data_IF_555784343644
#
_entry.id   IF_555784343644
#
_cell.length_a   1.000
_cell.length_b   1.000
_cell.length_c   1.000
_cell.angle_alpha   90.00
_cell.angle_beta   90.00
_cell.angle_gamma   90.00
#
_symmetry.space_group_name_H-M   'P 1'
#
loop_
_entity.id
_entity.type
_entity.pdbx_description
1 polymer ?
#
# COMPACT_ATOMS: atom_id res chain seq x y z
N UNK A 1 -15.21 -14.78 -5.39
CA UNK A 1 -15.26 -16.49 -6.41
C UNK A 1 -14.83 -16.68 -4.55
N UNK A 2 -15.12 -17.78 -4.57
CA UNK A 2 -14.92 -18.40 -3.38
C UNK A 2 -13.60 -19.91 -3.67
N UNK A 3 -13.10 -20.14 -2.77
CA UNK A 3 -11.84 -21.20 -2.84
C UNK A 3 -12.52 -22.76 -4.04
N UNK A 4 -14.04 -22.58 -3.37
CA UNK A 4 -14.42 -23.84 -4.61
C UNK A 4 -14.65 -23.54 -5.87
N UNK A 5 -14.89 -22.43 -6.12
CA UNK A 5 -15.39 -22.20 -7.49
C UNK A 5 -14.16 -21.81 -8.11
N UNK A 6 -13.11 -21.30 -7.37
CA UNK A 6 -12.04 -21.25 -8.31
C UNK A 6 -11.04 -22.41 -8.65
N UNK A 7 -10.92 -23.39 -7.47
CA UNK A 7 -10.66 -24.63 -8.01
C UNK A 7 -11.58 -25.38 -8.92
N UNK A 8 -12.71 -25.07 -9.33
CA UNK A 8 -13.50 -25.43 -10.68
C UNK A 8 -13.31 -25.14 -11.55
N UNK A 9 -12.77 -23.73 -12.05
CA UNK A 9 -12.59 -22.85 -12.62
C UNK A 9 -10.86 -23.28 -13.38
N UNK A 10 -9.86 -23.54 -12.59
CA UNK A 10 -8.82 -23.98 -12.92
C UNK A 10 -8.72 -25.85 -13.36
N UNK A 11 -9.67 -26.51 -12.80
CA UNK A 11 -10.07 -27.73 -13.22
C UNK A 11 -10.24 -27.81 -14.56
N UNK A 12 -11.54 -26.63 -14.92
CA UNK A 12 -11.25 -26.80 -16.36
C UNK A 12 -10.76 -26.01 -17.43
N UNK A 13 -10.34 -25.48 -16.90
CA UNK A 13 -9.09 -24.63 -17.81
C UNK A 13 -7.94 -25.45 -17.78
N UNK A 14 -7.14 -26.51 -17.09
CA UNK A 14 -6.82 -27.25 -17.20
C UNK A 14 -7.16 -28.44 -18.21
N UNK A 15 -8.52 -29.39 -18.28
CA UNK A 15 -9.11 -29.79 -19.14
C UNK A 15 -9.31 -29.44 -20.77
N UNK A 16 -9.30 -27.89 -20.79
CA UNK A 16 -9.14 -27.18 -21.38
C UNK A 16 -10.87 -27.26 -22.52
N UNK A 17 -11.61 -27.05 -21.33
CA UNK A 17 -13.30 -26.43 -21.42
C UNK A 17 -13.62 -25.14 -21.43
N UNK A 18 -12.68 -24.71 -20.60
CA UNK A 18 -12.37 -23.14 -20.38
C UNK A 18 -11.62 -22.42 -21.13
N UNK A 19 -11.83 -21.66 -22.24
CA UNK A 19 -10.71 -21.53 -23.27
C UNK A 19 -10.30 -19.62 -22.99
N UNK A 20 -11.26 -18.78 -22.13
CA UNK A 20 -10.90 -17.15 -22.07
C UNK A 20 -11.36 -17.04 -20.62
N UNK A 21 -10.69 -16.34 -19.89
CA UNK A 21 -10.87 -15.92 -18.63
C UNK A 21 -10.55 -14.54 -18.53
N UNK A 22 -11.65 -14.14 -17.83
CA UNK A 22 -11.82 -12.46 -17.38
C UNK A 22 -11.99 -12.08 -16.07
N UNK A 23 -10.48 -11.34 -15.82
CA UNK A 23 -10.49 -11.70 -14.21
C UNK A 23 -9.98 -10.32 -14.01
N UNK A 24 -10.58 -9.34 -12.53
CA UNK A 24 -9.59 -8.39 -11.88
C UNK A 24 -7.77 -8.55 -11.82
N UNK A 25 -7.41 -7.63 -11.42
CA UNK A 25 -5.89 -7.60 -11.16
C UNK A 25 -5.62 -8.65 -9.78
N UNK A 26 -6.53 -8.22 -8.70
CA UNK A 26 -5.93 -9.11 -7.71
C UNK A 26 -6.58 -10.82 -7.69
N UNK A 27 -7.47 -10.69 -8.47
CA UNK A 27 -7.79 -12.29 -9.49
C UNK A 27 -6.85 -13.12 -9.72
N UNK A 28 -5.87 -12.31 -10.67
CA UNK A 28 -4.64 -12.70 -11.40
C UNK A 28 -3.65 -13.43 -10.83
N UNK A 29 -3.59 -12.45 -9.31
CA UNK A 29 -2.80 -13.05 -8.40
C UNK A 29 -3.22 -14.33 -7.79
N UNK A 30 -4.37 -14.58 -8.00
CA UNK A 30 -5.06 -15.91 -7.34
C UNK A 30 -5.20 -17.50 -7.58
N UNK A 31 -5.31 -16.68 -9.41
CA UNK A 31 -4.93 -18.24 -10.11
C UNK A 31 -4.01 -18.57 -10.35
N UNK A 32 -3.51 -20.03 -10.17
CA UNK A 32 -1.87 -20.30 -10.48
C UNK A 32 -2.06 -21.36 -11.61
N UNK A 33 -2.44 -20.32 -13.00
CA UNK A 33 -2.43 -21.03 -14.47
C UNK A 33 -1.59 -20.23 -15.36
N UNK A 34 -0.98 -20.40 -16.42
CA UNK A 34 -0.12 -20.04 -17.37
C UNK A 34 -0.92 -20.14 -18.46
N UNK A 35 -1.14 -19.01 -18.76
CA UNK A 35 -2.10 -19.06 -20.23
C UNK A 35 -0.90 -18.31 -21.21
N UNK A 36 -1.48 -18.75 -22.87
CA UNK A 36 -0.61 -18.45 -23.68
C UNK A 36 -1.00 -17.25 -24.51
N UNK A 37 -1.92 -16.52 -24.23
CA UNK A 37 -2.20 -14.86 -24.44
C UNK A 37 -2.64 -13.98 -22.99
N UNK A 38 -1.78 -13.12 -22.79
CA UNK A 38 -2.93 -12.59 -21.69
C UNK A 38 -3.33 -11.03 -22.24
N UNK A 39 -4.17 -10.63 -21.95
CA UNK A 39 -4.47 -9.26 -22.49
C UNK A 39 -4.93 -8.33 -21.40
N UNK A 40 -3.94 -7.39 -21.43
CA UNK A 40 -4.30 -6.22 -20.02
C UNK A 40 -4.88 -5.04 -20.71
N UNK A 41 -6.01 -4.48 -20.38
CA UNK A 41 -6.41 -3.59 -20.68
C UNK A 41 -5.92 -2.78 -19.11
N UNK A 42 -4.91 -1.34 -19.80
CA UNK A 42 -4.48 -0.62 -18.60
C UNK A 42 -4.92 0.16 -17.83
N UNK A 43 -6.66 0.80 -18.28
CA UNK A 43 -7.83 1.47 -17.35
C UNK A 43 -7.69 0.43 -16.38
N UNK A 44 -7.84 1.29 -15.00
CA UNK A 44 -8.14 0.71 -13.77
C UNK A 44 -9.31 2.20 -13.64
N UNK A 45 -10.51 1.83 -13.60
CA UNK A 45 -11.70 3.05 -12.51
C UNK A 45 -11.46 2.79 -11.14
N UNK A 46 -10.98 3.86 -10.62
CA UNK A 46 -10.69 4.26 -9.32
C UNK A 46 -11.93 5.04 -8.71
N UNK A 47 -12.79 4.64 -7.59
CA UNK A 47 -13.60 5.03 -6.75
C UNK A 47 -12.78 5.55 -5.35
N UNK A 48 -12.20 6.66 -5.48
CA UNK A 48 -11.67 7.86 -4.35
C UNK A 48 -12.51 8.57 -3.46
N UNK A 49 -12.98 8.31 -2.60
CA UNK A 49 -13.18 9.65 -1.72
C UNK A 49 -13.02 10.80 -1.61
N UNK A 50 -11.72 10.81 -2.37
CA UNK A 50 -10.97 12.01 -2.04
C UNK A 50 -11.70 13.58 -2.69
N UNK A 51 -10.88 13.92 -2.81
CA UNK A 51 -11.09 15.63 -3.82
C UNK A 51 -11.26 15.47 -5.66
N UNK A 52 -10.59 14.01 -6.31
CA UNK A 52 -11.13 13.50 -7.57
C UNK A 52 -12.59 12.86 -7.65
N UNK A 53 -13.41 13.56 -9.02
CA UNK A 53 -14.72 13.08 -9.57
C UNK A 53 -14.42 11.52 -9.31
N UNK A 54 -15.57 10.96 -8.35
CA UNK A 54 -15.86 9.32 -8.39
C UNK A 54 -15.73 8.75 -9.82
N UNK A 55 -14.86 7.64 -10.12
CA UNK A 55 -14.67 7.21 -11.31
C UNK A 55 -13.86 7.91 -12.21
N UNK A 56 -12.63 8.21 -11.53
CA UNK A 56 -11.57 8.64 -12.83
C UNK A 56 -10.88 7.53 -12.84
N UNK A 57 -10.38 7.35 -14.43
CA UNK A 57 -9.22 6.26 -14.85
C UNK A 57 -8.09 6.73 -14.76
N UNK A 58 -7.55 5.65 -13.57
CA UNK A 58 -6.33 5.56 -13.88
C UNK A 58 -4.88 4.44 -14.01
N UNK A 59 -3.96 4.55 -14.34
CA UNK A 59 -2.96 3.61 -15.41
C UNK A 59 -3.01 2.30 -13.82
N UNK A 60 -2.48 1.12 -14.93
CA UNK A 60 -1.67 0.01 -13.85
C UNK A 60 -1.01 0.63 -13.27
N UNK A 61 -0.27 0.11 -12.19
CA UNK A 61 0.78 0.15 -11.78
C UNK A 61 1.73 -1.20 -12.33
N UNK A 62 2.68 -0.50 -12.24
CA UNK A 62 3.93 -2.00 -12.96
C UNK A 62 3.95 -3.83 -12.35
N UNK A 63 3.47 -3.20 -11.07
CA UNK A 63 3.38 -4.38 -10.33
C UNK A 63 2.13 -4.91 -10.48
N UNK A 64 1.14 -4.53 -10.78
CA UNK A 64 0.30 -5.25 -11.48
C UNK A 64 0.13 -5.32 -12.96
N UNK A 65 1.15 -5.08 -13.74
CA UNK A 65 1.53 -5.53 -14.98
C UNK A 65 2.05 -6.98 -14.85
N UNK A 66 3.40 -6.87 -14.25
CA UNK A 66 4.19 -7.83 -14.10
C UNK A 66 2.84 -8.90 -13.88
N UNK A 67 2.00 -8.86 -12.63
CA UNK A 67 1.25 -9.89 -11.88
C UNK A 67 0.44 -10.79 -13.00
N UNK A 68 0.06 -10.20 -13.92
CA UNK A 68 -1.01 -10.16 -14.90
C UNK A 68 -0.09 -10.82 -15.90
N UNK A 69 1.22 -10.39 -16.73
CA UNK A 69 1.83 -10.62 -17.87
C UNK A 69 2.64 -11.64 -17.21
N UNK A 70 2.96 -11.88 -15.92
CA UNK A 70 4.25 -13.18 -15.96
C UNK A 70 3.25 -14.89 -15.84
N UNK A 71 1.54 -14.18 -15.90
CA UNK A 71 0.89 -15.44 -16.39
C UNK A 71 1.04 -15.89 -18.24
N UNK A 72 1.49 -15.00 -18.99
CA UNK A 72 1.66 -15.53 -19.94
C UNK A 72 3.21 -16.44 -20.40
N UNK A 73 2.68 -17.20 -21.00
CA UNK A 73 3.56 -18.38 -21.14
C UNK A 73 3.70 -19.42 -20.37
N UNK A 74 3.56 -21.08 -21.25
CA UNK A 74 3.99 -21.81 -21.01
C UNK A 74 5.35 -22.00 -21.43
N UNK A 75 5.95 -23.37 -21.18
CA UNK A 75 6.99 -23.74 -21.95
C UNK A 75 7.61 -23.28 -23.35
N UNK A 76 7.43 -23.06 -23.83
CA UNK A 76 7.45 -23.10 -25.20
C UNK A 76 6.81 -21.88 -25.85
N UNK A 77 6.05 -20.74 -25.38
CA UNK A 77 5.05 -19.73 -26.07
C UNK A 77 4.10 -18.92 -25.10
N UNK A 78 4.46 -17.39 -24.96
CA UNK A 78 3.66 -16.57 -24.47
C UNK A 78 3.81 -15.13 -25.24
N UNK A 79 2.46 -14.84 -24.75
CA UNK A 79 2.17 -13.15 -25.18
C UNK A 79 1.46 -12.39 -24.37
N UNK A 80 1.93 -11.52 -24.35
CA UNK A 80 1.09 -10.12 -23.20
C UNK A 80 0.28 -9.33 -24.60
N UNK A 81 -0.57 -9.22 -24.35
CA UNK A 81 -1.07 -7.96 -25.23
C UNK A 81 -1.55 -6.80 -24.49
N UNK A 82 -1.28 -5.58 -24.68
CA UNK A 82 -1.60 -4.45 -24.31
C UNK A 82 -2.61 -3.57 -24.94
N UNK A 83 -3.85 -3.42 -24.44
CA UNK A 83 -4.89 -2.84 -25.40
C UNK A 83 -4.84 -1.41 -24.85
N UNK A 84 -4.24 -0.74 -26.10
CA UNK A 84 -4.35 0.97 -25.86
C UNK A 84 -5.35 1.52 -26.69
N UNK A 85 -6.18 2.39 -26.19
CA UNK A 85 -7.50 2.85 -27.08
C UNK A 85 -6.84 4.43 -28.07
N UNK A 86 -5.35 4.86 -27.39
CA UNK A 86 -5.06 5.77 -28.61
C UNK A 86 -3.93 5.95 -28.98
N UNK A 87 -3.19 6.01 -29.70
CA UNK A 87 -1.92 5.97 -29.91
C UNK A 87 -0.79 6.30 -29.14
N UNK A 88 -1.56 7.79 -28.21
CA UNK A 88 -0.82 8.31 -27.11
C UNK A 88 -0.92 7.42 -25.97
N UNK A 89 -1.59 6.72 -25.66
CA UNK A 89 -2.02 5.57 -24.89
C UNK A 89 -0.91 4.08 -25.19
N UNK A 90 -0.64 3.97 -26.48
CA UNK A 90 0.46 2.92 -27.18
C UNK A 90 2.02 3.66 -26.67
N UNK A 91 2.33 4.75 -27.30
CA UNK A 91 3.53 5.02 -26.33
C UNK A 91 3.52 5.35 -25.47
N UNK A 92 2.86 5.60 -24.12
CA UNK A 92 2.91 5.56 -22.97
C UNK A 92 3.17 4.36 -22.49
N UNK A 93 2.40 3.16 -22.76
CA UNK A 93 2.14 1.81 -22.64
C UNK A 93 4.11 1.07 -23.03
N UNK A 94 4.37 1.68 -24.49
CA UNK A 94 5.76 1.18 -25.03
C UNK A 94 6.61 1.71 -24.06
N UNK A 95 6.92 3.17 -23.92
CA UNK A 95 7.55 3.73 -22.81
C UNK A 95 7.89 3.28 -21.46
N UNK A 96 6.80 3.01 -21.17
CA UNK A 96 6.45 2.21 -19.06
C UNK A 96 6.75 0.76 -20.02
N UNK A 97 6.54 -0.23 -20.39
CA UNK A 97 7.11 -1.36 -20.03
C UNK A 97 8.03 -1.48 -20.83
N UNK A 98 8.90 -1.24 -21.76
CA UNK A 98 9.94 -1.55 -22.48
C UNK A 98 11.59 -0.13 -21.67
N UNK A 99 11.07 0.83 -21.39
CA UNK A 99 12.55 1.20 -20.87
C UNK A 99 12.33 0.80 -19.31
N UNK A 100 11.33 0.26 -18.44
CA UNK A 100 11.55 -1.09 -17.26
C UNK A 100 12.40 -1.91 -17.97
N UNK A 101 12.27 -2.38 -18.88
CA UNK A 101 12.94 -3.98 -18.65
C UNK A 101 14.17 -3.93 -19.65
N UNK A 102 14.72 -2.49 -20.21
CA UNK A 102 16.14 -2.32 -20.98
C UNK A 102 16.85 -1.77 -19.71
N UNK A 103 16.54 -1.71 -18.49
CA UNK A 103 17.58 -1.09 -17.51
C UNK A 103 17.54 -1.95 -16.30
N UNK A 104 18.17 -3.18 -16.98
CA UNK A 104 18.70 -4.57 -16.16
C UNK A 104 18.96 -4.45 -14.77
N UNK A 105 20.00 -2.80 -14.64
CA UNK A 105 20.62 -2.52 -13.38
C UNK A 105 19.52 -1.85 -12.51
N UNK A 106 18.29 -1.86 -12.49
CA UNK A 106 17.47 -1.18 -11.27
C UNK A 106 17.59 -2.11 -10.16
N UNK A 107 18.08 -2.12 -9.38
CA UNK A 107 17.68 -2.57 -8.06
C UNK A 107 16.66 -2.24 -7.62
N UNK A 108 15.70 -3.09 -7.35
CA UNK A 108 14.60 -3.73 -7.14
C UNK A 108 13.96 -2.42 -6.78
N UNK A 109 13.05 -1.25 -7.18
CA UNK A 109 12.04 0.07 -6.54
C UNK A 109 10.84 -0.78 -6.61
N UNK A 110 10.65 -1.49 -5.48
CA UNK A 110 9.33 -1.75 -5.14
C UNK A 110 8.19 -0.88 -5.66
N UNK A 111 7.04 -1.50 -6.20
CA UNK A 111 6.18 -0.44 -6.69
C UNK A 111 5.64 0.46 -5.94
N UNK A 112 6.12 1.84 -6.14
CA UNK A 112 5.20 2.79 -5.55
C UNK A 112 3.73 2.66 -5.26
N UNK A 113 3.30 2.03 -4.57
CA UNK A 113 1.63 2.40 -4.42
C UNK A 113 1.61 3.56 -3.48
N UNK A 114 0.98 4.48 -4.00
CA UNK A 114 0.56 5.67 -3.78
C UNK A 114 -0.65 5.68 -2.50
N UNK A 115 -0.08 4.76 -1.44
CA UNK A 115 -1.55 4.88 -0.48
C UNK A 115 -1.08 6.47 -0.40
N UNK A 116 -2.49 6.94 -0.09
CA UNK A 116 -2.61 8.25 0.23
C UNK A 116 -1.60 9.11 1.51
N UNK A 117 -0.50 9.35 1.12
CA UNK A 117 0.76 9.33 1.72
C UNK A 117 0.41 10.54 3.06
N UNK A 118 -0.16 11.22 3.10
CA UNK A 118 -0.19 12.38 3.63
C UNK A 118 -1.26 11.74 5.09
N UNK A 119 -2.31 10.82 4.73
CA UNK A 119 -2.57 10.18 6.22
C UNK A 119 -1.63 9.38 7.08
N UNK A 120 -0.92 8.49 6.92
CA UNK A 120 -0.30 7.70 7.64
C UNK A 120 0.65 7.98 7.93
N UNK A 121 1.23 9.42 8.06
CA UNK A 121 2.80 10.18 8.44
C UNK A 121 2.88 10.01 9.86
N UNK A 122 1.53 10.32 10.62
CA UNK A 122 1.75 9.89 12.07
C UNK A 122 1.71 8.40 12.57
N UNK A 123 1.22 7.27 11.75
CA UNK A 123 1.18 5.87 12.34
C UNK A 123 2.80 5.89 12.05
N UNK A 124 3.33 6.07 11.20
CA UNK A 124 4.27 5.88 9.98
C UNK A 124 6.07 6.32 11.26
N UNK A 125 5.72 7.32 11.71
CA UNK A 125 6.44 7.93 12.69
C UNK A 125 6.58 7.61 13.75
N UNK A 126 5.72 6.64 14.45
CA UNK A 126 5.39 6.08 15.66
C UNK A 126 5.79 5.00 15.35
N UNK A 127 5.86 3.77 14.37
CA UNK A 127 6.41 2.58 13.81
C UNK A 127 8.24 2.78 14.03
N UNK A 128 8.36 4.03 13.23
CA UNK A 128 10.07 4.11 13.30
C UNK A 128 10.80 4.50 14.67
N UNK A 129 9.75 5.44 15.57
CA UNK A 129 10.46 5.64 16.51
C UNK A 129 10.26 4.24 17.65
N UNK A 130 9.46 2.97 17.34
CA UNK A 130 9.44 2.02 18.01
C UNK A 130 10.48 1.08 17.59
N UNK A 131 10.38 1.19 16.17
CA UNK A 131 11.88 -0.10 15.42
C UNK A 131 13.36 0.34 16.02
N UNK A 132 13.48 1.95 16.19
CA UNK A 132 14.29 2.69 16.35
C UNK A 132 14.78 3.40 17.04
N UNK A 133 16.38 3.21 17.71
CA UNK A 133 16.26 3.94 18.76
C UNK A 133 16.68 5.16 18.17
N UNK A 134 16.04 6.76 17.83
CA UNK A 134 16.51 7.25 16.80
C UNK A 134 16.42 8.73 17.91
N UNK A 135 17.54 9.01 17.86
CA UNK A 135 17.29 11.19 17.85
C UNK A 135 16.52 11.75 16.62
N UNK A 136 16.09 13.13 17.68
CA UNK A 136 15.13 13.57 16.58
C UNK A 136 16.00 14.29 15.47
N UNK A 137 17.40 14.74 15.77
CA UNK A 137 18.02 15.05 14.36
C UNK A 137 18.43 13.93 13.49
N UNK A 138 18.38 12.54 14.24
CA UNK A 138 18.46 11.62 13.24
C UNK A 138 17.43 11.28 12.26
N UNK A 139 16.30 10.93 13.10
CA UNK A 139 14.83 10.94 12.12
C UNK A 139 14.89 11.90 11.02
N UNK A 140 15.79 13.16 11.38
CA UNK A 140 14.83 14.05 10.18
C UNK A 140 16.09 13.86 9.00
N UNK A 141 17.15 13.35 9.38
CA UNK A 141 18.44 13.00 8.54
C UNK A 141 17.99 11.55 7.72
N UNK A 142 16.99 10.63 8.82
CA UNK A 142 16.49 9.34 8.09
C UNK A 142 15.46 9.43 7.13
N UNK A 143 14.48 10.88 7.40
CA UNK A 143 13.29 10.96 6.14
C UNK A 143 13.72 11.30 4.85
N UNK A 144 14.89 12.52 5.43
CA UNK A 144 16.00 13.21 4.16
C UNK A 144 16.34 11.85 3.77
N UNK A 145 17.04 11.17 4.31
CA UNK A 145 17.54 9.80 3.26
C UNK A 145 17.09 8.81 2.41
N UNK A 146 15.70 8.88 2.93
CA UNK A 146 13.99 8.09 2.64
C UNK A 146 13.89 8.71 1.49
N UNK A 147 14.00 10.58 1.71
CA UNK A 147 13.50 10.98 0.24
C UNK A 147 14.93 11.23 -0.54
N UNK A 148 15.58 10.94 -0.41
CA UNK A 148 17.36 11.04 -1.05
C UNK A 148 17.01 9.68 -2.10
N UNK A 149 16.36 8.86 -2.27
CA UNK A 149 16.48 8.37 -3.44
C UNK A 149 15.30 8.92 -4.68
N UNK A 150 16.24 10.44 -4.52
CA UNK A 150 15.53 11.80 -5.40
C UNK A 150 16.55 11.79 -6.13
N UNK A 151 16.88 11.16 -7.01
CA UNK A 151 16.77 11.41 -9.05
C UNK A 151 17.94 11.99 -9.16
N UNK A 152 19.20 12.49 -8.42
CA UNK A 152 20.57 13.03 -9.11
C UNK A 152 22.21 12.74 -8.86
N UNK A 153 22.22 11.83 -7.92
CA UNK A 153 23.35 11.32 -7.54
C UNK A 153 23.41 9.96 -6.98
N UNK A 154 23.95 8.94 -7.81
CA UNK A 154 24.34 7.30 -7.92
C UNK A 154 25.78 7.77 -7.93
N UNK A 155 26.60 7.59 -6.71
CA UNK A 155 28.05 7.44 -7.02
C UNK A 155 27.78 6.79 -5.03
N UNK A 156 28.47 5.48 -4.84
CA UNK A 156 28.63 4.72 -3.35
C UNK A 156 28.04 5.48 -2.63
N UNK A 157 27.17 3.99 -2.21
CA UNK A 157 27.27 3.82 -0.68
C UNK A 157 27.01 2.03 -0.74
N UNK A 158 27.65 1.87 0.39
CA UNK A 158 28.11 0.12 0.95
C UNK A 158 27.03 0.00 1.78
N UNK A 159 26.72 -1.13 1.64
CA UNK A 159 25.80 -2.63 2.18
C UNK A 159 25.13 -1.58 3.79
N UNK A 160 24.36 -1.61 4.44
CA UNK A 160 23.49 -1.59 5.11
C UNK A 160 21.99 -1.89 4.90
N UNK A 161 21.83 -2.92 5.06
CA UNK A 161 20.84 -3.55 4.59
C UNK A 161 19.56 -3.31 6.17
N UNK A 162 18.44 -3.01 6.47
CA UNK A 162 17.96 -3.34 7.55
C UNK A 162 16.13 -2.50 6.86
N UNK A 163 15.00 -1.59 6.15
CA UNK A 163 13.75 -1.84 5.22
C UNK A 163 13.98 -1.93 3.78
N UNK A 164 14.39 -2.31 3.24
CA UNK A 164 14.04 -3.01 1.70
C UNK A 164 12.71 -3.51 1.91
N UNK A 165 11.77 -3.35 2.52
CA UNK A 165 10.19 -3.54 2.18
C UNK A 165 9.48 -3.27 0.78
N UNK A 166 8.72 -3.96 -0.01
CA UNK A 166 7.85 -3.44 -0.47
C UNK A 166 7.07 -2.14 -0.72
N UNK A 167 6.78 -1.53 0.74
CA UNK A 167 6.73 -0.27 0.85
C UNK A 167 7.05 0.83 0.99
N UNK A 168 7.28 1.74 -0.37
CA UNK A 168 8.01 3.25 0.09
C UNK A 168 7.60 4.37 0.14
N UNK A 169 7.72 4.72 1.13
CA UNK A 169 6.36 6.13 1.63
C UNK A 169 7.46 7.55 1.17
N UNK A 170 6.54 8.26 0.08
CA UNK A 170 6.81 8.93 -0.60
C UNK A 170 5.79 10.51 0.03
N UNK A 171 7.15 11.56 0.76
CA UNK A 171 6.14 12.58 1.63
C UNK A 171 5.96 13.93 0.51
N UNK A 172 5.14 14.50 0.63
CA UNK A 172 5.25 15.82 0.30
C UNK A 172 5.97 16.72 0.92
N UNK A 173 7.24 16.71 -0.21
CA UNK A 173 8.31 17.65 0.57
C UNK A 173 7.97 19.38 0.64
N UNK A 174 7.10 19.42 0.45
CA UNK A 174 6.06 20.89 0.42
C UNK A 174 6.48 20.98 2.50
N UNK A 175 6.70 21.63 3.06
CA UNK A 175 6.21 21.69 4.42
C UNK A 175 6.63 20.35 5.32
N UNK A 176 7.82 19.76 4.56
CA UNK A 176 7.91 18.47 5.57
C UNK A 176 7.96 18.06 6.80
N UNK A 177 8.86 19.36 6.71
CA UNK A 177 9.36 19.61 8.73
C UNK A 177 8.49 19.89 9.85
N UNK A 178 7.32 21.25 9.50
CA UNK A 178 6.39 21.82 9.85
C UNK A 178 5.58 20.24 10.33
N UNK A 179 5.54 19.59 8.95
CA UNK A 179 4.33 18.47 9.30
C UNK A 179 4.99 17.55 10.45
N UNK A 180 5.81 17.30 10.29
CA UNK A 180 6.83 16.03 11.26
C UNK A 180 6.70 16.66 12.62
N UNK A 181 7.31 17.86 12.89
CA UNK A 181 7.15 18.52 14.44
C UNK A 181 5.50 18.80 14.71
N UNK A 182 4.58 18.58 13.87
CA UNK A 182 2.95 18.68 13.80
C UNK A 182 2.37 17.21 14.57
N UNK A 183 3.42 16.32 14.29
CA UNK A 183 3.33 14.95 14.03
C UNK A 183 3.49 14.33 15.51
N UNK A 184 4.87 14.97 15.63
CA UNK A 184 5.71 14.37 17.31
C UNK A 184 4.78 14.96 18.47
N UNK A 185 4.22 16.41 18.16
CA UNK A 185 3.73 16.92 19.20
C UNK A 185 1.73 15.87 19.22
N UNK A 186 1.44 16.03 18.61
CA UNK A 186 0.39 14.96 18.59
C UNK A 186 0.65 13.67 19.28
N UNK A 187 1.87 13.11 18.56
CA UNK A 187 2.22 11.60 19.59
C UNK A 187 2.53 11.92 20.90
N UNK A 188 3.31 12.51 21.50
CA UNK A 188 3.87 13.75 22.95
C UNK A 188 2.39 13.89 23.44
N UNK A 189 1.87 14.61 22.89
CA UNK A 189 0.77 15.13 23.70
C UNK A 189 -0.45 14.03 23.86
N UNK A 190 -0.53 12.88 23.23
CA UNK A 190 -1.14 11.88 23.40
C UNK A 190 -0.63 10.55 24.44
N UNK A 191 0.74 10.78 24.31
CA UNK A 191 1.53 9.67 25.57
C UNK A 191 1.58 8.95 24.97
N UNK A 192 2.01 8.90 23.42
CA UNK A 192 2.66 7.97 22.90
C UNK A 192 4.13 7.60 22.45
N UNK A 193 4.71 8.77 22.65
CA UNK A 193 5.73 8.86 22.67
C UNK A 193 6.28 9.53 23.56
N UNK A 194 7.78 9.24 24.23
CA UNK A 194 8.54 10.37 25.45
C UNK A 194 9.75 10.97 24.50
N UNK A 195 9.48 12.16 24.44
CA UNK A 195 11.21 12.48 24.37
C UNK A 195 12.04 13.41 25.37
N UNK A 196 13.25 12.70 25.52
CA UNK A 196 14.10 13.31 26.51
C UNK A 196 14.87 14.76 26.41
N UNK A 197 15.14 14.91 27.24
CA UNK A 197 15.98 16.33 27.35
C UNK A 197 16.98 16.62 25.89
N UNK A 198 16.98 15.10 25.81
CA UNK A 198 18.39 15.17 24.63
C UNK A 198 18.13 14.99 23.50
N UNK A 199 16.85 15.11 22.86
CA UNK A 199 16.10 14.83 22.08
C UNK A 199 15.98 13.12 21.57
N UNK A 200 16.43 12.64 22.53
CA UNK A 200 15.90 11.03 22.39
C UNK A 200 14.57 10.48 22.31
N UNK A 201 13.94 9.76 21.35
CA UNK A 201 12.65 9.74 20.96
C UNK A 201 12.42 8.06 21.75
N UNK A 202 11.91 7.75 22.50
CA UNK A 202 11.54 6.76 23.46
C UNK A 202 9.94 5.99 23.27
N UNK A 203 9.38 5.41 22.72
CA UNK A 203 8.04 4.64 22.54
C UNK A 203 7.67 4.47 23.74
N UNK A 204 6.04 4.53 24.30
CA UNK A 204 5.67 4.25 25.35
C UNK A 204 5.01 2.67 25.49
N UNK A 205 4.00 2.30 26.34
CA UNK A 205 3.59 1.15 25.73
C UNK A 205 2.63 1.31 25.25
N UNK A 206 1.54 2.05 24.99
CA UNK A 206 0.93 2.49 24.31
C UNK A 206 0.96 2.87 22.68
N UNK A 207 2.31 3.11 22.84
CA UNK A 207 3.34 3.57 21.57
C UNK A 207 3.48 1.67 20.55
N UNK A 208 4.11 1.03 21.58
CA UNK A 208 4.33 -0.27 21.29
C UNK A 208 3.59 -1.18 21.20
N UNK A 209 2.37 -0.96 21.54
CA UNK A 209 0.99 -1.95 21.56
C UNK A 209 0.66 -1.43 20.23
N UNK A 210 0.64 -0.02 19.77
CA UNK A 210 -0.11 0.06 18.32
C UNK A 210 0.61 -0.31 17.17
N UNK A 211 1.98 -0.05 17.50
CA UNK A 211 3.29 -1.03 16.19
C UNK A 211 2.93 -2.23 16.47
N UNK A 212 2.83 -2.96 17.12
CA UNK A 212 2.23 -4.54 17.38
C UNK A 212 1.66 -4.81 16.89
N UNK A 213 0.29 -4.04 17.17
CA UNK A 213 -1.45 -4.34 16.92
C UNK A 213 -1.15 -4.27 15.08
N UNK A 214 -0.33 -3.64 15.05
CA UNK A 214 -0.20 -2.92 13.45
C UNK A 214 -1.80 -2.35 13.12
N UNK A 215 -2.34 -1.42 13.77
CA UNK A 215 -3.51 -0.45 13.79
C UNK A 215 -2.54 1.00 13.38
N UNK A 216 -3.46 2.18 13.03
CA UNK A 216 -3.31 3.31 12.80
C UNK A 216 -3.45 3.94 14.35
N UNK A 217 -2.72 4.47 14.75
CA UNK A 217 -2.78 5.65 15.82
C UNK A 217 -3.99 6.39 15.82
N UNK A 218 -4.63 6.99 14.76
CA UNK A 218 -6.07 7.53 15.03
C UNK A 218 -7.32 6.17 15.15
N UNK A 219 -6.63 4.98 15.52
CA UNK A 219 -7.88 3.88 15.10
C UNK A 219 -7.53 3.60 16.98
N UNK A 220 -6.44 3.57 17.25
CA UNK A 220 -5.91 3.59 18.82
C UNK A 220 -7.17 4.75 19.51
N UNK A 221 -6.91 6.22 19.06
CA UNK A 221 -7.25 7.15 19.56
C UNK A 221 -8.21 7.43 19.49
N UNK A 222 -9.34 6.74 18.65
CA UNK A 222 -11.11 6.75 18.50
C UNK A 222 -11.52 5.99 19.46
N UNK A 223 -10.62 4.81 19.64
CA UNK A 223 -11.20 3.38 20.40
C UNK A 223 -10.98 4.08 22.04
N UNK A 224 -9.83 4.67 22.75
CA UNK A 224 -9.39 5.32 23.26
C UNK A 224 -10.38 6.26 23.90
N UNK A 225 -10.82 6.82 23.13
CA UNK A 225 -12.04 8.17 23.06
C UNK A 225 -12.76 7.21 23.39
N UNK A 226 -13.88 6.35 22.77
CA UNK A 226 -15.01 5.23 23.30
C UNK A 226 -15.06 4.41 24.48
N UNK A 227 -13.94 4.41 24.71
CA UNK A 227 -13.48 3.40 26.07
C UNK A 227 -14.30 4.52 27.33
N UNK A 228 -13.63 6.00 27.47
CA UNK A 228 -13.83 6.53 28.29
C UNK A 228 -15.35 7.06 28.36
N UNK A 229 -16.03 6.61 27.55
CA UNK A 229 -17.89 7.22 27.15
C UNK A 229 -18.86 6.19 28.00
N UNK A 230 -17.78 5.12 27.63
CA UNK A 230 -18.59 3.40 27.95
C UNK A 230 -18.75 2.84 29.10
N UNK A 231 -18.41 4.03 30.00
CA UNK A 231 -18.48 3.71 31.76
C UNK A 231 -19.51 3.20 32.05
N UNK A 232 -21.00 3.09 31.73
CA UNK A 232 -22.03 3.01 32.69
C UNK A 232 -23.20 1.35 32.03
N UNK A 233 -22.76 1.02 31.30
CA UNK A 233 -23.42 -0.30 30.40
C UNK A 233 -22.94 -1.07 29.84
N UNK A 234 -23.92 -2.43 30.01
CA UNK A 234 -23.55 -4.03 28.83
C UNK A 234 -23.04 -3.59 27.86
N UNK A 235 -21.94 -3.56 27.10
CA UNK A 235 -21.46 -3.40 25.75
C UNK A 235 -22.19 -4.60 24.88
N UNK A 236 -22.94 -4.32 23.94
CA UNK A 236 -23.24 -5.03 22.73
C UNK A 236 -22.22 -5.87 22.20
N UNK A 237 -22.31 -6.68 21.06
CA UNK A 237 -21.46 -7.08 20.26
C UNK A 237 -22.11 -6.75 18.94
N UNK A 238 -22.68 -5.91 18.85
CA UNK A 238 -23.14 -5.12 17.67
C UNK A 238 -22.44 -3.57 17.84
N UNK A 239 -22.18 -2.98 19.01
CA UNK A 239 -21.80 -1.79 19.36
C UNK A 239 -20.30 -1.99 19.41
N UNK A 240 -19.81 -3.38 19.20
CA UNK A 240 -17.92 -2.97 18.94
C UNK A 240 -17.95 -3.61 17.62
N UNK A 241 -18.73 -4.14 16.50
CA UNK A 241 -18.68 -4.23 15.77
C UNK A 241 -18.52 -3.00 14.52
N UNK A 242 -19.95 -2.13 15.25
CA UNK A 242 -19.97 -0.79 14.63
C UNK A 242 -18.45 0.48 15.05
N UNK A 243 -18.21 -0.23 16.07
CA UNK A 243 -16.93 0.78 16.46
C UNK A 243 -15.90 0.41 15.77
N UNK A 244 -15.72 -1.40 15.55
CA UNK A 244 -14.45 -1.44 14.59
C UNK A 244 -15.00 -1.26 13.42
N UNK A 245 -15.65 -1.14 12.88
CA UNK A 245 -16.69 -0.89 11.42
C UNK A 245 -15.89 0.95 10.75
N UNK A 246 -16.26 1.66 12.28
CA UNK A 246 -16.51 3.22 11.81
C UNK A 246 -14.57 3.74 12.56
N UNK A 247 -14.15 2.59 12.62
CA UNK A 247 -12.66 3.11 12.92
C UNK A 247 -12.06 3.53 11.83
N UNK A 248 -10.57 4.31 11.32
CA UNK A 248 -9.74 4.55 10.16
C UNK A 248 -9.39 3.56 9.74
N UNK A 249 -8.96 2.45 10.44
CA UNK A 249 -8.59 0.88 9.68
C UNK A 249 -9.66 0.24 9.00
N UNK A 250 -10.64 0.42 9.57
CA UNK A 250 -12.09 -0.47 9.93
C UNK A 250 -12.37 0.28 8.79
N UNK A 251 -12.30 1.71 8.29
CA UNK A 251 -12.88 2.58 6.73
C UNK A 251 -12.13 2.40 5.74
N UNK A 252 -10.72 1.75 6.02
CA UNK A 252 -9.99 1.44 4.82
C UNK A 252 -10.73 -0.06 4.67
N UNK A 253 -11.33 -0.81 5.98
CA UNK A 253 -11.49 -2.18 4.74
C UNK A 253 -12.42 -2.29 3.71
N UNK A 254 -12.24 -2.21 2.41
CA UNK A 254 -12.79 -2.45 1.31
C UNK A 254 -14.04 -3.25 1.32
N UNK A 255 -15.19 -2.62 1.55
CA UNK A 255 -16.81 -3.60 1.74
C UNK A 255 -16.65 -4.13 0.17
N UNK A 256 -16.66 -5.71 0.05
CA UNK A 256 -17.13 -6.08 -1.40
C UNK A 256 -18.54 -5.77 -1.88
N UNK A 257 -18.32 -4.85 -2.90
CA UNK A 257 -19.74 -4.38 -3.45
C UNK A 257 -20.48 -5.76 -3.91
N UNK A 258 -21.40 -6.06 -2.62
CA UNK A 258 -22.75 -7.79 -3.55
C UNK A 258 -22.95 -6.81 -4.72
N UNK A 259 -22.77 -7.49 -5.61
CA UNK A 259 -23.78 -7.45 -6.78
C UNK A 259 -25.05 -8.97 -6.48
N UNK A 260 -25.49 -7.91 -5.52
CA UNK A 260 -26.60 -8.49 -4.96
C UNK A 260 -27.56 -8.16 -6.19
N UNK A 261 -28.16 -9.05 -7.00
CA UNK A 261 -28.82 -8.79 -8.17
C UNK A 261 -30.54 -9.29 -7.43
#
# INVERSE_FOLDING_TARGET
>A
LSWEERNLIETYLKKGEIKVICATNIMAMGINLPFKNVIIAMDKIYNDEGNYPPNYRTSLTFAAIENMGGRAGTLEFGRVIFLAHSPVLQNIYQNLYFKFLKDNNCKHKANKQSINIDNDLLTYLLRLAVNINLNYEDLKNHIKKEEFVSLKSQSKFEDNNFLSGYWQFAFNKANIHKRIEKVLNILKGNRLIRINRNGVLSPTDSGILISAKRIKVETFLFFKSWLRYCKKGDISILEILFLLALSPDGKALPIPFSQAI
#
